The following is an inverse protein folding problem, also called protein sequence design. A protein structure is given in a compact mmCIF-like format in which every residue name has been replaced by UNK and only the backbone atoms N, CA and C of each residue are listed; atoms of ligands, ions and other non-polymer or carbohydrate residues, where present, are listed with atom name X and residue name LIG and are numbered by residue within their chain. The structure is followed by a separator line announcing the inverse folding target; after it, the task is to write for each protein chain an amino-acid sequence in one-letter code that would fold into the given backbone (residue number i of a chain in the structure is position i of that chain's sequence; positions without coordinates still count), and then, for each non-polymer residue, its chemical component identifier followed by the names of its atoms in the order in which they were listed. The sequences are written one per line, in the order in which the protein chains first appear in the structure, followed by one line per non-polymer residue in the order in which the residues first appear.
data_IF_314090575373
#
_entry.id   IF_314090575373
#
_cell.length_a   1.000
_cell.length_b   1.000
_cell.length_c   1.000
_cell.angle_alpha   90.00
_cell.angle_beta   90.00
_cell.angle_gamma   90.00
#
_symmetry.space_group_name_H-M   'P 1'
#
loop_
_entity.id
_entity.type
_entity.pdbx_description
1 polymer ?
#
# COMPACT_ATOMS: atom_id res chain seq x y z
N UNK A 1 -24.54 -17.97 11.47
CA UNK A 1 -24.83 -17.00 10.38
C UNK A 1 -25.75 -15.64 10.35
N UNK A 2 -24.58 -14.75 10.22
CA UNK A 2 -25.75 -13.09 10.28
C UNK A 2 -26.04 -12.96 8.89
N UNK A 3 -25.57 -13.35 8.19
CA UNK A 3 -26.40 -13.55 6.58
C UNK A 3 -25.61 -14.15 5.44
N UNK A 4 -26.26 -14.10 4.17
CA UNK A 4 -25.55 -14.62 3.53
C UNK A 4 -25.79 -13.00 2.33
N UNK A 5 -24.28 -12.70 1.73
CA UNK A 5 -24.54 -11.85 0.36
C UNK A 5 -25.52 -12.15 -1.12
N UNK A 6 -25.32 -11.01 -1.63
CA UNK A 6 -26.23 -11.22 -2.77
C UNK A 6 -25.16 -11.99 -4.04
N UNK A 7 -23.66 -12.27 -3.40
CA UNK A 7 -22.76 -13.09 -4.22
C UNK A 7 -22.58 -14.62 -3.40
N UNK A 8 -23.79 -14.85 -2.64
CA UNK A 8 -23.83 -15.93 -1.80
C UNK A 8 -22.81 -16.58 -1.06
N UNK A 9 -21.69 -15.44 -0.70
CA UNK A 9 -20.90 -15.70 0.63
C UNK A 9 -21.80 -15.53 1.64
N UNK A 10 -20.92 -16.45 2.48
CA UNK A 10 -21.49 -16.17 3.83
C UNK A 10 -20.76 -15.19 4.82
N UNK A 11 -21.91 -14.81 5.53
CA UNK A 11 -21.25 -13.97 6.50
C UNK A 11 -21.27 -14.52 8.11
N UNK A 12 -20.72 -14.19 9.06
CA UNK A 12 -20.63 -15.12 10.18
C UNK A 12 -20.42 -13.93 11.28
N UNK A 13 -20.53 -14.25 12.40
CA UNK A 13 -20.27 -13.02 13.52
C UNK A 13 -19.69 -14.04 14.71
N UNK A 14 -19.34 -13.53 15.84
CA UNK A 14 -19.07 -14.44 16.83
C UNK A 14 -20.01 -14.29 17.88
N UNK A 15 -20.05 -15.35 18.59
CA UNK A 15 -20.90 -15.72 19.84
C UNK A 15 -20.05 -15.96 21.69
N UNK A 16 -20.64 -15.50 22.13
CA UNK A 16 -20.05 -16.02 23.47
C UNK A 16 -20.56 -17.26 23.82
N UNK A 17 -21.90 -17.82 23.11
CA UNK A 17 -22.70 -19.25 23.34
C UNK A 17 -21.97 -19.77 22.03
N UNK A 18 -23.03 -21.17 22.42
CA UNK A 18 -22.67 -22.53 21.44
C UNK A 18 -23.17 -21.77 19.92
N UNK A 19 -22.08 -22.20 19.09
CA UNK A 19 -22.56 -21.19 18.12
C UNK A 19 -23.22 -22.40 16.67
N UNK A 20 -23.76 -21.88 15.62
CA UNK A 20 -24.25 -22.86 14.89
C UNK A 20 -23.38 -24.07 14.35
N UNK A 21 -24.23 -25.17 14.20
CA UNK A 21 -23.06 -26.36 13.40
C UNK A 21 -22.73 -26.14 11.95
N UNK A 22 -21.69 -26.58 12.02
CA UNK A 22 -21.05 -26.20 10.76
C UNK A 22 -20.24 -24.76 10.49
N UNK A 23 -20.74 -23.82 11.28
CA UNK A 23 -20.22 -22.70 11.48
C UNK A 23 -18.77 -22.80 11.43
N UNK A 24 -17.74 -21.85 10.68
CA UNK A 24 -16.20 -21.95 10.77
C UNK A 24 -15.67 -22.33 11.69
N UNK A 25 -14.61 -22.68 12.31
CA UNK A 25 -13.82 -21.97 13.68
C UNK A 25 -13.27 -21.14 13.69
N UNK A 26 -13.20 -19.91 14.41
CA UNK A 26 -12.73 -18.58 14.62
C UNK A 26 -12.05 -18.81 15.28
N UNK A 27 -10.25 -17.53 16.04
CA UNK A 27 -9.95 -18.11 17.09
C UNK A 27 -8.95 -18.72 16.88
N UNK A 28 -8.21 -19.06 17.68
CA UNK A 28 -7.14 -20.08 18.20
C UNK A 28 -6.04 -19.97 16.99
N UNK A 29 -5.56 -18.87 16.71
CA UNK A 29 -4.48 -18.48 15.62
C UNK A 29 -3.32 -18.88 16.35
N UNK A 30 -2.03 -19.98 15.95
CA UNK A 30 -0.70 -20.19 16.60
C UNK A 30 -0.23 -19.01 16.31
N UNK A 31 0.02 -17.93 15.07
CA UNK A 31 0.76 -17.12 15.27
C UNK A 31 -0.59 -15.65 14.84
N UNK A 32 -0.36 -14.24 15.15
CA UNK A 32 -0.84 -13.03 15.15
C UNK A 32 -0.31 -12.23 14.55
N UNK A 33 -0.31 -11.84 13.12
CA UNK A 33 0.95 -10.38 12.81
C UNK A 33 0.55 -9.41 12.45
N UNK A 34 0.24 -8.13 13.45
CA UNK A 34 -0.01 -6.98 13.56
C UNK A 34 0.43 -6.10 12.56
N UNK A 35 0.32 -5.50 11.56
CA UNK A 35 0.97 -4.84 10.42
C UNK A 35 0.25 -3.34 10.84
N UNK A 36 1.20 -2.89 11.68
CA UNK A 36 0.73 -1.54 12.07
C UNK A 36 1.79 -0.57 12.20
N UNK A 37 1.92 0.76 11.96
CA UNK A 37 2.76 1.81 12.54
C UNK A 37 4.13 1.49 13.44
N UNK A 38 4.83 1.80 13.69
CA UNK A 38 5.78 1.72 14.36
C UNK A 38 5.37 2.49 15.81
N UNK A 39 4.59 3.41 15.57
CA UNK A 39 4.42 4.59 16.74
C UNK A 39 3.31 3.78 18.19
N UNK A 40 2.56 2.24 17.14
CA UNK A 40 2.44 1.28 18.23
C UNK A 40 2.65 0.86 18.77
N UNK A 41 4.59 0.80 18.51
CA UNK A 41 5.44 -0.95 19.40
C UNK A 41 4.88 -0.72 20.59
N UNK A 42 4.76 0.43 21.62
CA UNK A 42 4.38 0.53 23.41
C UNK A 42 3.01 -0.59 23.41
N UNK A 43 2.08 0.10 22.85
CA UNK A 43 0.63 -0.72 22.57
C UNK A 43 0.62 -2.08 22.18
N UNK A 44 1.62 -2.25 21.69
CA UNK A 44 1.85 -3.90 21.17
C UNK A 44 2.49 -4.73 22.51
N UNK A 45 3.22 -4.15 23.08
CA UNK A 45 4.02 -4.96 24.05
C UNK A 45 3.42 -4.74 25.16
N UNK A 46 1.91 -3.97 25.46
CA UNK A 46 1.44 -3.84 26.32
C UNK A 46 0.33 -4.93 26.75
N UNK A 47 -0.41 -5.07 25.35
CA UNK A 47 -0.99 -5.88 24.64
C UNK A 47 -0.52 -7.43 24.78
N UNK A 48 0.96 -7.92 24.08
CA UNK A 48 1.42 -8.56 24.49
C UNK A 48 1.60 -9.54 26.15
N UNK A 49 1.82 -8.53 26.89
CA UNK A 49 2.29 -9.02 28.05
C UNK A 49 1.21 -9.06 28.89
N UNK A 50 -0.30 -8.54 28.51
CA UNK A 50 -1.81 -8.51 28.99
C UNK A 50 -2.21 -10.06 28.50
N UNK A 51 -2.05 -10.76 27.62
CA UNK A 51 -2.18 -11.53 26.76
C UNK A 51 -1.26 -12.97 28.04
N UNK A 52 -0.31 -12.47 28.46
CA UNK A 52 0.52 -13.65 28.83
C UNK A 52 0.27 -13.84 30.43
N UNK A 53 -0.44 -12.55 31.05
CA UNK A 53 -0.78 -12.16 32.38
C UNK A 53 -2.14 -12.91 32.34
N UNK A 54 -2.82 -12.85 31.02
CA UNK A 54 -4.11 -13.81 31.42
C UNK A 54 -3.97 -15.38 31.05
N UNK A 55 -2.92 -16.01 31.01
CA UNK A 55 -2.70 -17.26 31.35
C UNK A 55 -2.56 -17.75 29.83
N UNK A 56 -2.39 -16.99 28.70
CA UNK A 56 -2.22 -17.24 27.19
C UNK A 56 -1.05 -17.12 26.90
N UNK A 57 0.31 -17.71 27.53
CA UNK A 57 1.75 -17.11 27.09
C UNK A 57 1.75 -17.77 25.84
N UNK A 58 1.70 -19.39 25.06
CA UNK A 58 1.74 -19.19 23.79
C UNK A 58 1.17 -18.65 22.60
N UNK A 59 -0.16 -17.45 22.99
CA UNK A 59 -0.76 -16.51 22.05
C UNK A 59 0.23 -15.72 22.41
N UNK A 60 0.29 -15.03 23.64
CA UNK A 60 1.14 -13.95 23.60
C UNK A 60 2.99 -14.29 22.74
N UNK A 61 3.54 -15.33 22.86
CA UNK A 61 4.37 -15.68 21.96
C UNK A 61 4.53 -15.76 20.50
N UNK A 62 3.10 -16.45 20.09
CA UNK A 62 2.64 -15.94 19.17
C UNK A 62 2.75 -14.71 18.16
N UNK A 63 2.32 -13.84 19.29
CA UNK A 63 1.77 -12.25 18.99
C UNK A 63 3.20 -11.57 18.43
N UNK A 64 2.92 -11.41 16.97
CA UNK A 64 4.28 -10.33 16.42
C UNK A 64 3.51 -9.25 16.16
N UNK A 65 4.63 -7.82 15.98
CA UNK A 65 4.78 -6.77 15.33
C UNK A 65 5.13 -6.52 14.20
N UNK A 66 4.67 -6.39 13.06
CA UNK A 66 5.25 -6.01 11.75
C UNK A 66 5.35 -4.45 11.81
N UNK A 67 5.86 -3.91 12.60
CA UNK A 67 6.08 -2.32 12.40
C UNK A 67 6.71 -1.75 10.80
N UNK A 68 6.38 -1.06 11.04
CA UNK A 68 6.52 -0.24 9.34
C UNK A 68 6.49 1.15 9.75
N UNK A 69 7.52 2.29 9.18
CA UNK A 69 7.06 3.70 9.30
C UNK A 69 6.24 4.38 8.29
N UNK A 70 6.42 5.53 8.53
CA UNK A 70 5.48 6.39 7.84
C UNK A 70 5.60 6.46 6.30
N UNK A 71 4.58 6.65 5.62
CA UNK A 71 4.92 7.33 4.32
C UNK A 71 4.06 8.66 3.66
N UNK A 72 5.15 9.53 3.74
CA UNK A 72 4.58 10.90 3.87
C UNK A 72 4.18 11.36 1.99
N UNK A 73 4.32 12.56 1.77
CA UNK A 73 4.05 13.23 0.44
C UNK A 73 5.31 14.26 0.49
N UNK A 74 5.99 14.25 -1.24
CA UNK A 74 6.80 15.28 -0.95
C UNK A 74 5.89 16.63 -1.29
N UNK A 75 6.51 18.13 -0.96
CA UNK A 75 5.83 18.64 -1.36
C UNK A 75 5.21 19.02 -3.33
N UNK A 76 6.01 19.26 -4.13
CA UNK A 76 5.36 18.67 -4.94
C UNK A 76 4.26 18.12 -5.73
N UNK A 77 3.90 16.44 -4.87
CA UNK A 77 3.19 15.69 -4.94
C UNK A 77 2.05 16.07 -4.37
N UNK A 78 2.00 16.63 -2.80
CA UNK A 78 0.80 17.31 -2.26
C UNK A 78 0.03 18.31 -2.87
N UNK A 79 1.06 19.24 -3.67
CA UNK A 79 0.39 20.23 -4.51
C UNK A 79 -0.76 19.58 -5.52
N UNK A 80 0.16 18.80 -6.40
CA UNK A 80 -0.59 18.00 -7.51
C UNK A 80 -1.43 17.44 -6.74
N UNK A 81 -2.06 17.21 -6.01
CA UNK A 81 -2.65 16.42 -5.31
C UNK A 81 -4.10 17.14 -5.22
N UNK A 82 -4.00 18.81 -4.63
CA UNK A 82 -4.52 19.78 -4.40
C UNK A 82 -4.33 20.16 -3.19
N UNK A 83 -3.34 19.97 -2.64
CA UNK A 83 -3.11 20.08 -1.00
C UNK A 83 -2.20 21.73 -1.10
N UNK A 84 -2.64 22.59 -0.25
CA UNK A 84 -2.00 23.75 0.18
C UNK A 84 -0.67 23.40 0.87
N UNK A 85 0.18 23.56 0.51
CA UNK A 85 1.11 23.15 1.24
C UNK A 85 2.74 24.47 0.79
N UNK A 86 2.98 24.94 2.18
CA UNK A 86 3.75 26.23 2.31
C UNK A 86 5.40 25.91 1.57
N UNK A 87 5.74 26.65 1.29
CA UNK A 87 6.94 26.40 0.47
C UNK A 87 8.40 26.49 1.57
N UNK A 88 8.31 26.59 3.16
CA UNK A 88 8.75 25.68 3.91
C UNK A 88 8.95 24.54 4.53
N UNK A 89 8.05 23.76 4.08
CA UNK A 89 7.23 22.64 4.42
C UNK A 89 8.21 21.57 3.57
N UNK A 90 9.71 20.85 4.09
CA UNK A 90 9.94 19.85 3.67
C UNK A 90 9.27 18.58 3.64
N UNK A 91 8.55 18.12 4.14
CA UNK A 91 7.42 16.78 4.18
C UNK A 91 5.94 17.20 4.26
N UNK A 92 5.24 16.86 3.70
CA UNK A 92 3.88 16.59 4.01
C UNK A 92 3.44 15.77 4.74
N UNK A 93 2.78 15.81 6.08
CA UNK A 93 2.30 14.35 7.08
C UNK A 93 0.77 14.37 6.66
N UNK A 94 0.60 13.39 6.22
CA UNK A 94 -0.80 13.20 5.81
C UNK A 94 -1.43 12.71 7.32
N UNK A 95 -2.39 13.76 7.85
CA UNK A 95 -3.01 13.31 9.09
C UNK A 95 -4.66 13.29 9.04
N UNK A 96 -5.30 12.13 8.97
CA UNK A 96 -6.44 11.84 8.69
C UNK A 96 -7.25 12.11 10.53
N UNK A 97 -7.02 12.53 11.06
CA UNK A 97 -7.64 13.38 12.36
C UNK A 97 -7.84 15.14 11.95
N UNK A 98 -6.58 15.29 10.99
CA UNK A 98 -7.19 16.69 10.82
C UNK A 98 -7.48 16.98 9.53
N UNK A 99 -8.21 15.85 8.70
CA UNK A 99 -9.45 15.61 7.54
C UNK A 99 -7.82 15.93 6.41
N UNK A 100 -6.78 16.21 6.78
CA UNK A 100 -5.33 15.92 5.54
C UNK A 100 -5.31 14.57 5.27
N UNK A 101 -6.19 14.18 5.28
CA UNK A 101 -6.28 12.22 4.51
C UNK A 101 -5.88 12.22 2.88
N UNK A 102 -4.83 11.87 2.56
CA UNK A 102 -4.96 11.62 0.85
C UNK A 102 -5.23 10.45 0.79
N UNK A 103 -6.35 10.05 0.18
CA UNK A 103 -6.40 8.93 -0.28
C UNK A 103 -5.72 7.86 -1.41
N UNK A 104 -5.54 6.79 -0.84
CA UNK A 104 -4.13 6.00 -1.87
C UNK A 104 -5.11 6.22 -3.66
N UNK A 105 -6.17 5.82 -3.27
CA UNK A 105 -6.77 6.01 -4.69
C UNK A 105 -6.63 7.44 -5.71
N UNK A 106 -6.83 8.99 -4.62
CA UNK A 106 -6.68 9.86 -5.69
C UNK A 106 -5.33 10.15 -5.79
N UNK A 107 -4.33 9.01 -5.14
CA UNK A 107 -2.73 9.39 -5.45
C UNK A 107 -2.58 8.42 -6.65
N UNK A 108 -3.40 7.16 -6.76
CA UNK A 108 -2.72 6.48 -8.07
C UNK A 108 -3.78 7.03 -8.97
N UNK A 109 -5.00 7.38 -9.10
CA UNK A 109 -5.59 8.11 -10.46
C UNK A 109 -4.44 9.60 -10.92
N UNK A 110 -3.68 10.25 -9.78
CA UNK A 110 -2.96 10.91 -10.16
C UNK A 110 -1.96 10.47 -10.74
N UNK A 111 -1.29 9.46 -10.38
CA UNK A 111 -0.08 8.42 -10.71
C UNK A 111 -0.61 8.06 -12.03
N UNK A 112 -1.54 7.80 -12.54
CA UNK A 112 -1.96 6.90 -13.55
C UNK A 112 -2.86 8.70 -14.83
N UNK A 113 -2.88 9.09 -14.48
CA UNK A 113 -3.30 10.55 -15.53
C UNK A 113 -1.80 11.02 -15.76
N UNK A 114 -0.83 11.20 -15.00
CA UNK A 114 0.91 10.92 -15.52
C UNK A 114 1.26 10.26 -16.40
N UNK A 115 1.06 9.44 -15.77
CA UNK A 115 1.83 8.38 -16.72
C UNK A 115 1.07 7.93 -18.15
N UNK A 116 -0.18 8.27 -18.42
CA UNK A 116 -1.18 8.17 -19.65
C UNK A 116 -0.74 9.69 -20.21
N UNK A 117 -0.36 10.52 -19.86
CA UNK A 117 0.03 11.69 -20.89
C UNK A 117 1.77 11.69 -21.18
N UNK A 118 2.29 10.75 -20.32
CA UNK A 118 3.57 10.54 -20.85
C UNK A 118 3.98 9.83 -21.90
N UNK A 119 2.78 8.52 -22.04
CA UNK A 119 2.42 6.98 -23.27
C UNK A 119 1.96 7.64 -23.77
N UNK A 120 1.28 8.40 -23.75
CA UNK A 120 0.39 9.47 -25.36
C UNK A 120 0.96 10.58 -26.33
N UNK A 121 2.20 10.82 -25.10
CA UNK A 121 3.07 11.97 -26.11
C UNK A 121 4.59 11.10 -26.88
N UNK A 122 4.41 10.07 -25.98
CA UNK A 122 5.51 9.10 -26.78
C UNK A 122 5.34 7.91 -27.73
N UNK A 123 3.96 7.66 -27.82
CA UNK A 123 3.35 6.76 -28.88
C UNK A 123 2.13 7.13 -29.15
N UNK A 124 2.28 7.96 -29.52
CA UNK A 124 0.76 8.51 -30.22
C UNK A 124 -0.03 7.20 -31.25
N UNK A 125 0.61 6.88 -32.01
CA UNK A 125 0.26 6.01 -33.26
C UNK A 125 -0.76 4.81 -32.47
N UNK A 126 -0.13 4.40 -31.46
CA UNK A 126 -0.36 3.12 -30.76
C UNK A 126 -2.40 3.24 -30.81
N UNK A 127 -2.78 2.53 -30.41
CA UNK A 127 -4.55 2.30 -30.41
C UNK A 127 -4.34 2.98 -28.44
N UNK A 128 -6.32 3.25 -28.52
CA UNK A 128 -6.10 3.54 -26.90
C UNK A 128 -6.02 2.72 -26.02
N UNK A 129 -6.46 1.56 -26.69
CA UNK A 129 -6.56 0.44 -25.49
C UNK A 129 -5.02 0.13 -24.96
N UNK A 130 -4.27 -0.51 -26.07
CA UNK A 130 -3.16 -0.56 -25.53
C UNK A 130 -2.03 0.53 -24.72
N UNK A 131 -2.25 1.87 -24.90
CA UNK A 131 -1.82 2.90 -24.45
C UNK A 131 -2.17 3.20 -23.05
N UNK A 132 -4.08 3.14 -22.71
CA UNK A 132 -4.24 3.03 -21.39
C UNK A 132 -3.74 1.25 -20.79
N UNK A 133 -3.74 0.52 -21.22
CA UNK A 133 -2.94 -0.77 -20.42
C UNK A 133 -1.50 -0.30 -20.33
N UNK A 134 -1.04 0.04 -21.09
CA UNK A 134 0.70 0.73 -20.72
C UNK A 134 1.13 1.93 -19.73
N UNK A 135 -0.15 2.34 -19.90
CA UNK A 135 -0.27 3.69 -18.75
C UNK A 135 -0.34 3.04 -17.39
N UNK A 136 -1.11 2.31 -16.99
CA UNK A 136 -1.76 1.62 -16.23
C UNK A 136 -0.39 0.29 -15.58
N UNK A 137 0.30 -0.19 -16.40
CA UNK A 137 1.01 -0.97 -16.18
C UNK A 137 2.69 -0.28 -15.33
N UNK A 138 2.64 0.87 -16.01
CA UNK A 138 3.71 1.87 -15.81
C UNK A 138 3.48 2.84 -14.45
N UNK A 139 1.92 3.10 -13.98
CA UNK A 139 2.01 3.68 -13.02
C UNK A 139 1.54 2.71 -11.72
N UNK A 140 1.38 1.26 -11.76
CA UNK A 140 1.28 0.08 -11.08
C UNK A 140 2.94 -0.14 -10.61
N UNK A 141 3.82 -0.29 -11.80
CA UNK A 141 5.15 -0.67 -11.37
C UNK A 141 6.10 0.62 -11.01
N UNK A 142 5.62 1.87 -11.37
CA UNK A 142 6.16 2.83 -10.02
C UNK A 142 6.09 2.86 -8.77
N UNK A 143 4.52 2.70 -8.61
CA UNK A 143 4.35 3.15 -7.31
C UNK A 143 4.52 1.74 -5.87
N UNK A 144 4.51 0.47 -6.57
CA UNK A 144 5.07 -0.43 -6.35
C UNK A 144 6.56 -0.29 -5.85
N UNK A 145 7.20 -0.21 -7.40
CA UNK A 145 8.89 -0.31 -7.01
C UNK A 145 9.00 0.66 -5.56
N UNK A 146 8.60 1.72 -5.66
CA UNK A 146 9.07 3.43 -5.29
C UNK A 146 8.66 2.81 -3.85
N UNK A 147 7.60 2.13 -3.18
CA UNK A 147 7.40 1.49 -1.94
C UNK A 147 8.40 0.22 -1.17
N UNK A 148 8.85 -0.28 -2.01
CA UNK A 148 9.54 -1.02 -2.34
C UNK A 148 10.92 -1.23 -2.34
N UNK A 149 11.39 -0.18 -2.79
CA UNK A 149 12.98 0.45 -2.66
C UNK A 149 13.10 0.29 -1.00
N UNK A 150 12.46 1.10 -0.44
CA UNK A 150 13.11 1.29 1.26
C UNK A 150 12.68 -0.05 2.00
N UNK A 151 13.42 0.11 2.96
CA UNK A 151 13.26 -0.80 3.95
C UNK A 151 12.35 -0.12 4.85
N UNK A 152 11.36 -1.22 5.48
CA UNK A 152 10.28 -0.97 6.27
C UNK A 152 10.29 -0.11 7.23
N UNK A 153 11.58 0.32 8.09
CA UNK A 153 12.11 1.32 9.22
C UNK A 153 12.50 2.68 8.65
N UNK A 154 12.56 3.20 7.77
CA UNK A 154 12.47 4.28 7.24
C UNK A 154 11.26 5.04 6.62
N UNK A 155 11.13 6.02 7.15
CA UNK A 155 10.24 7.18 6.35
C UNK A 155 10.14 7.25 5.05
N UNK A 156 9.09 7.00 4.42
CA UNK A 156 9.04 7.25 2.93
C UNK A 156 8.77 8.29 2.53
N UNK A 157 9.43 9.09 1.95
CA UNK A 157 8.80 10.04 1.16
C UNK A 157 8.54 10.36 -0.73
N UNK A 158 7.18 10.23 -0.38
CA UNK A 158 6.66 9.94 -2.09
C UNK A 158 5.98 10.99 -2.73
N UNK A 159 7.34 10.64 -4.17
CA UNK A 159 7.51 11.88 -5.03
C UNK A 159 6.67 10.95 -6.10
N UNK A 160 6.09 11.91 -6.93
CA UNK A 160 5.63 11.36 -8.33
C UNK A 160 6.03 11.26 -9.19
N UNK A 161 7.00 13.12 -9.63
CA UNK A 161 8.27 13.15 -10.55
C UNK A 161 9.35 11.42 -10.65
N UNK A 162 9.65 11.63 -8.98
CA UNK A 162 10.52 10.47 -9.19
C UNK A 162 10.22 9.17 -9.62
N UNK A 163 9.10 8.93 -8.79
CA UNK A 163 8.87 7.36 -9.05
C UNK A 163 8.25 7.27 -10.53
N UNK A 164 7.81 7.72 -11.09
CA UNK A 164 7.76 7.69 -12.64
C UNK A 164 9.22 8.23 -13.68
N UNK A 165 10.12 8.60 -13.09
CA UNK A 165 11.21 8.78 -13.47
C UNK A 165 11.64 7.53 -14.51
N UNK A 166 12.43 8.07 -15.65
CA UNK A 166 12.89 6.44 -16.52
C UNK A 166 14.44 6.36 -16.33
N UNK A 167 14.94 7.31 -15.77
CA UNK A 167 16.39 6.75 -15.10
C UNK A 167 16.14 6.73 -13.24
N UNK A 168 17.73 6.30 -13.06
CA UNK A 168 17.47 5.87 -11.99
C UNK A 168 17.36 4.70 -11.31
N UNK A 169 16.83 4.68 -9.73
CA UNK A 169 16.69 2.97 -9.14
C UNK A 169 14.41 3.71 -9.32
N UNK A 170 14.41 3.24 -10.49
CA UNK A 170 12.58 3.76 -10.77
C UNK A 170 11.88 2.18 -11.36
N UNK A 171 10.53 2.10 -10.87
CA UNK A 171 9.83 0.97 -11.75
C UNK A 171 9.68 1.39 -13.26
N UNK A 172 9.96 2.12 -14.03
CA UNK A 172 9.53 2.63 -15.65
C UNK A 172 11.52 2.26 -16.22
N UNK A 173 12.19 2.25 -15.32
CA UNK A 173 13.51 1.80 -15.38
C UNK A 173 13.88 0.31 -15.38
N UNK A 174 13.19 -0.36 -14.33
CA UNK A 174 13.18 -1.56 -14.16
C UNK A 174 12.36 -2.05 -15.44
N UNK A 175 11.32 -2.25 -15.96
CA UNK A 175 10.29 -2.42 -16.88
C UNK A 175 11.02 -2.21 -18.41
N UNK A 176 11.85 -1.00 -18.44
CA UNK A 176 12.64 -0.93 -19.61
C UNK A 176 13.74 -1.44 -20.24
N UNK A 177 14.62 -2.15 -18.46
CA UNK A 177 15.22 -2.94 -18.87
C UNK A 177 14.94 -4.33 -19.47
N UNK A 178 13.46 -4.82 -18.48
CA UNK A 178 13.04 -6.27 -19.18
C UNK A 178 12.67 -6.18 -20.14
N UNK A 179 12.22 -5.12 -20.71
CA UNK A 179 11.58 -4.76 -22.37
C UNK A 179 13.06 -4.88 -23.24
N UNK A 180 13.74 -4.49 -22.94
CA UNK A 180 15.02 -4.31 -23.71
C UNK A 180 15.78 -5.58 -23.79
N UNK A 181 15.79 -6.38 -22.80
CA UNK A 181 16.41 -8.05 -22.58
C UNK A 181 15.85 -8.92 -23.33
N UNK A 182 14.38 -8.96 -23.01
CA UNK A 182 13.76 -9.67 -24.02
C UNK A 182 13.67 -9.05 -25.91
N UNK A 183 13.46 -8.20 -26.02
CA UNK A 183 14.14 -7.78 -27.22
C UNK A 183 15.22 -7.96 -28.14
N UNK A 184 16.48 -8.49 -27.05
CA UNK A 184 17.84 -9.14 -27.22
C UNK A 184 17.33 -10.16 -27.25
N UNK A 185 16.59 -10.86 -26.46
CA UNK A 185 16.35 -12.45 -26.67
C UNK A 185 15.37 -13.06 -27.80
N UNK A 186 14.77 -12.38 -28.05
CA UNK A 186 13.83 -12.95 -28.77
C UNK A 186 13.77 -12.73 -30.40
N UNK A 187 15.18 -12.00 -30.66
CA UNK A 187 15.23 -11.85 -32.16
C UNK A 187 15.49 -13.45 -32.78
#
# INVERSE_FOLDING_TARGET
LYRTGADGHRLWTTTSGEGEAGAPAFGHAGAVYNVIDVGQSYPQRVVKAGVAALGHAEGAEGSHHLAYEKVVLSPATARALGYDVSENDAVVKVSGRKGLGVKADDLVDALLAKARAEVDTRDPSRDAASREATATAVATGALRYFMMKFGRTRIITFDMEEALAFTGETGPYVQNAVVRARNIFGK
#
